data_IF_985999257229
#
_entry.id   IF_985999257229
#
_cell.length_a   1.000
_cell.length_b   1.000
_cell.length_c   1.000
_cell.angle_alpha   90.00
_cell.angle_beta   90.00
_cell.angle_gamma   90.00
#
_symmetry.space_group_name_H-M   'P 1'
#
loop_
_entity.id
_entity.type
_entity.pdbx_description
1 polymer ?
#
# COMPACT_ATOMS: atom_id res chain seq x y z
N UNK A 1 27.42 38.55 -24.02
CA UNK A 1 26.18 39.06 -23.50
C UNK A 1 25.44 37.41 -23.12
N UNK A 2 25.20 36.94 -22.25
CA UNK A 2 24.44 36.05 -21.88
C UNK A 2 24.95 34.66 -21.74
N UNK A 3 26.13 34.27 -21.34
CA UNK A 3 26.74 33.09 -20.96
C UNK A 3 25.90 32.95 -19.36
N UNK A 4 25.91 33.89 -18.75
CA UNK A 4 25.51 33.55 -16.99
C UNK A 4 24.07 33.34 -16.77
N UNK A 5 22.86 33.51 -17.69
CA UNK A 5 21.98 33.26 -17.72
C UNK A 5 21.45 31.83 -18.06
N UNK A 6 22.53 31.04 -18.56
CA UNK A 6 22.15 29.95 -19.05
C UNK A 6 22.35 28.85 -17.33
N UNK A 7 23.41 29.31 -16.97
CA UNK A 7 23.48 29.31 -15.62
C UNK A 7 22.84 28.97 -14.36
N UNK A 8 22.18 30.22 -14.97
CA UNK A 8 20.84 30.18 -14.19
C UNK A 8 19.86 29.67 -13.91
N UNK A 9 19.37 29.32 -15.37
CA UNK A 9 18.35 28.47 -16.02
C UNK A 9 18.47 26.89 -15.46
N UNK A 10 19.87 26.71 -15.33
CA UNK A 10 20.54 24.99 -15.36
C UNK A 10 20.18 24.64 -13.31
N UNK A 11 20.87 25.84 -12.65
CA UNK A 11 20.38 25.90 -11.21
C UNK A 11 19.12 25.92 -10.56
N UNK A 12 18.06 25.90 -11.56
CA UNK A 12 16.61 26.27 -11.19
C UNK A 12 15.61 24.63 -11.56
N UNK A 13 16.23 23.83 -12.33
CA UNK A 13 16.15 22.79 -12.56
C UNK A 13 16.09 21.67 -11.45
N UNK A 14 17.07 21.77 -10.84
CA UNK A 14 17.46 20.71 -10.09
C UNK A 14 16.87 21.24 -8.57
N UNK A 15 16.33 22.15 -7.79
CA UNK A 15 15.41 21.83 -7.09
C UNK A 15 14.19 21.50 -7.22
N UNK A 16 13.63 21.13 -8.24
CA UNK A 16 12.02 19.85 -8.01
C UNK A 16 12.45 18.76 -7.26
N UNK A 17 13.09 18.66 -6.30
CA UNK A 17 12.79 17.73 -5.01
C UNK A 17 11.11 17.55 -4.47
N UNK A 18 10.64 16.35 -5.15
CA UNK A 18 9.46 16.19 -4.73
C UNK A 18 9.39 15.29 -3.76
N UNK A 19 9.55 16.37 -2.74
CA UNK A 19 9.14 15.80 -1.01
C UNK A 19 8.19 14.75 -0.91
N UNK A 20 8.18 13.33 -1.34
CA UNK A 20 7.16 12.59 -0.81
C UNK A 20 7.28 12.36 0.64
N UNK A 21 5.85 13.02 1.48
CA UNK A 21 6.10 13.83 2.76
C UNK A 21 5.44 12.47 3.61
N UNK A 22 7.11 11.85 4.27
CA UNK A 22 6.40 10.68 4.97
C UNK A 22 5.83 11.28 6.34
N UNK A 23 4.74 10.62 6.75
CA UNK A 23 4.39 10.79 7.98
C UNK A 23 5.09 11.25 8.97
N UNK A 24 4.61 12.15 9.65
CA UNK A 24 5.69 12.43 11.35
C UNK A 24 5.38 11.27 11.90
N UNK A 25 4.47 10.13 12.10
CA UNK A 25 4.83 9.15 13.38
C UNK A 25 5.95 8.22 12.42
N UNK A 26 6.09 8.50 10.95
CA UNK A 26 7.27 7.42 10.74
C UNK A 26 8.26 7.85 10.55
N UNK A 27 8.64 9.25 10.50
CA UNK A 27 9.81 10.10 10.26
C UNK A 27 10.67 9.31 10.91
N UNK A 28 12.37 9.56 10.87
CA UNK A 28 13.75 8.98 11.30
C UNK A 28 14.51 8.11 10.99
N UNK A 29 15.80 7.55 11.51
CA UNK A 29 16.43 6.87 10.59
C UNK A 29 16.64 5.67 11.24
N UNK A 30 16.41 4.58 10.59
CA UNK A 30 16.10 3.12 10.63
C UNK A 30 17.48 2.06 9.73
N UNK A 31 17.53 1.08 10.45
CA UNK A 31 18.16 0.21 10.41
C UNK A 31 17.88 -0.23 8.72
N UNK A 32 18.45 -0.48 7.21
CA UNK A 32 18.17 -1.67 6.63
C UNK A 32 18.22 -3.08 6.47
N UNK A 33 17.47 -3.17 7.08
CA UNK A 33 17.25 -5.07 7.98
C UNK A 33 15.90 -5.03 7.50
N UNK A 34 16.07 -6.15 6.25
CA UNK A 34 14.76 -6.61 5.99
C UNK A 34 14.28 -7.63 6.74
N UNK A 35 12.98 -8.24 7.15
CA UNK A 35 12.12 -8.97 8.02
C UNK A 35 13.34 -10.48 7.37
N UNK A 36 12.68 -10.73 5.95
CA UNK A 36 13.83 -12.22 5.88
C UNK A 36 15.21 -12.06 6.15
N UNK A 37 16.08 -11.05 5.81
CA UNK A 37 17.42 -11.04 6.73
C UNK A 37 17.09 -10.83 8.33
N UNK A 38 16.40 -10.49 8.95
CA UNK A 38 16.36 -11.09 10.18
C UNK A 38 15.79 -12.10 11.20
N UNK A 39 15.82 -12.92 9.85
CA UNK A 39 15.05 -14.49 10.27
C UNK A 39 16.18 -15.61 11.31
N UNK A 40 17.40 -15.13 11.11
CA UNK A 40 18.64 -15.90 11.98
C UNK A 40 18.44 -15.13 13.10
N UNK A 41 17.71 -14.42 13.71
CA UNK A 41 17.89 -13.36 15.51
C UNK A 41 19.47 -12.83 15.49
N UNK A 42 19.52 -12.05 13.81
CA UNK A 42 20.93 -11.04 13.91
C UNK A 42 20.18 -9.62 13.95
N UNK A 43 20.80 -8.72 14.44
CA UNK A 43 20.46 -7.48 14.49
C UNK A 43 19.22 -7.21 15.93
N UNK A 44 18.98 -8.17 17.26
CA UNK A 44 18.02 -7.74 17.83
C UNK A 44 17.95 -6.61 18.75
N UNK A 45 18.72 -5.36 18.06
CA UNK A 45 18.23 -4.12 19.00
C UNK A 45 18.46 -2.76 17.92
N UNK A 46 18.33 -3.61 16.87
CA UNK A 46 18.49 -2.36 15.77
C UNK A 46 16.98 -1.99 15.81
N UNK A 47 17.15 -0.63 15.45
CA UNK A 47 15.53 0.31 14.86
C UNK A 47 15.59 -0.13 13.45
N UNK A 48 14.09 -0.53 13.25
CA UNK A 48 13.56 -0.70 11.94
C UNK A 48 12.33 0.06 11.63
N UNK A 49 12.02 0.14 10.13
CA UNK A 49 10.92 0.56 9.77
C UNK A 49 10.25 -0.37 8.50
N UNK A 50 9.16 -1.31 9.09
CA UNK A 50 9.10 -2.37 8.38
C UNK A 50 7.57 -2.43 8.21
N UNK A 51 6.83 -2.29 6.97
CA UNK A 51 5.37 -2.48 6.80
C UNK A 51 4.85 -3.33 5.91
N UNK A 52 3.69 -3.79 5.09
CA UNK A 52 2.94 -4.45 4.97
C UNK A 52 1.64 -4.71 5.02
N UNK A 53 1.61 -5.83 4.08
CA UNK A 53 -0.56 -6.05 4.28
C UNK A 53 -0.25 -7.23 6.07
N UNK A 54 -1.61 -6.91 6.86
CA UNK A 54 -2.19 -7.49 7.49
C UNK A 54 -2.16 -8.82 7.55
N UNK A 55 -2.22 -10.00 7.97
CA UNK A 55 -2.44 -11.34 7.89
C UNK A 55 -3.57 -12.05 8.69
N UNK A 56 -3.24 -11.57 10.28
CA UNK A 56 -3.98 -11.38 11.21
C UNK A 56 -3.64 -10.26 12.41
N UNK A 57 -4.12 -10.44 13.22
CA UNK A 57 -4.43 -9.43 14.49
C UNK A 57 -4.61 -10.09 15.42
N UNK A 58 -3.85 -10.37 16.18
CA UNK A 58 -4.42 -11.01 17.97
C UNK A 58 -3.75 -10.03 18.84
N UNK A 59 -5.04 -9.48 19.87
CA UNK A 59 -5.15 -9.21 20.73
C UNK A 59 -4.73 -10.06 21.77
N UNK A 60 -3.98 -9.89 22.99
CA UNK A 60 -2.98 -10.59 24.00
C UNK A 60 -3.53 -9.42 25.56
N UNK A 61 -2.94 -10.36 26.71
CA UNK A 61 -3.79 -9.66 28.26
C UNK A 61 -2.05 -8.67 27.84
N UNK A 62 -2.49 -7.36 28.02
CA UNK A 62 -1.66 -6.24 27.92
C UNK A 62 -0.31 -5.67 26.39
N UNK A 63 -1.16 -6.66 25.68
CA UNK A 63 -0.36 -5.90 24.13
C UNK A 63 -1.24 -6.79 22.95
N UNK A 64 -0.76 -6.23 21.90
CA UNK A 64 -1.57 -6.64 20.64
C UNK A 64 -0.53 -6.95 19.52
N UNK A 65 -0.21 -8.23 19.40
CA UNK A 65 0.45 -8.39 18.01
C UNK A 65 -0.15 -8.66 16.75
N UNK A 66 0.37 -8.47 15.57
CA UNK A 66 0.13 -8.64 14.11
C UNK A 66 0.92 -9.18 13.39
N UNK A 67 0.43 -9.92 12.86
CA UNK A 67 1.04 -11.00 11.86
C UNK A 67 0.98 -10.34 10.49
N UNK A 68 2.30 -9.92 9.81
CA UNK A 68 2.17 -9.06 8.65
C UNK A 68 3.25 -9.65 7.95
N UNK A 69 2.56 -9.29 6.21
CA UNK A 69 3.18 -9.76 5.13
C UNK A 69 3.99 -8.53 4.50
N UNK A 70 5.65 -8.60 4.40
CA UNK A 70 6.49 -7.72 5.00
C UNK A 70 6.42 -7.35 3.09
N UNK A 71 6.14 -5.84 2.53
CA UNK A 71 6.71 -5.16 1.78
C UNK A 71 7.71 -4.43 1.60
N UNK A 72 8.17 -3.98 0.41
CA UNK A 72 9.19 -2.79 0.81
C UNK A 72 8.44 -1.34 0.69
N UNK A 73 8.75 -0.29 1.44
CA UNK A 73 8.47 0.43 1.35
C UNK A 73 8.55 1.75 0.16
N UNK A 74 7.75 2.49 0.47
CA UNK A 74 8.21 3.53 -0.93
C UNK A 74 8.53 4.87 -0.26
N UNK A 75 8.89 5.78 -0.89
CA UNK A 75 9.19 6.82 -0.33
C UNK A 75 8.55 7.72 0.68
N UNK A 76 6.86 7.53 0.64
CA UNK A 76 6.18 7.85 1.93
C UNK A 76 6.16 7.06 3.26
N UNK A 77 7.29 5.88 2.90
CA UNK A 77 7.22 5.05 3.99
C UNK A 77 5.36 3.94 4.23
N UNK A 78 4.88 3.89 3.04
CA UNK A 78 3.91 3.49 2.80
C UNK A 78 4.57 1.66 1.92
N UNK A 79 3.69 0.42 2.44
CA UNK A 79 4.04 -0.44 1.55
C UNK A 79 3.33 -0.42 0.54
N UNK A 80 4.53 -1.12 -0.61
CA UNK A 80 4.37 -1.72 -1.73
C UNK A 80 3.85 -2.89 -2.10
N UNK A 81 2.33 -3.31 -2.11
CA UNK A 81 1.91 -4.32 -2.25
C UNK A 81 1.64 -5.11 -3.41
N UNK A 82 2.29 -3.82 -4.37
CA UNK A 82 2.28 -4.81 -5.95
C UNK A 82 3.97 -5.10 -5.94
N UNK A 83 4.58 -5.03 -5.36
CA UNK A 83 6.26 -4.91 -4.85
C UNK A 83 6.61 -6.84 -4.44
N UNK A 84 7.90 -7.93 -5.00
CA UNK A 84 7.87 -8.87 -4.33
C UNK A 84 7.91 -8.80 -2.89
N UNK A 85 7.50 -9.71 -1.61
CA UNK A 85 7.40 -9.39 -0.51
C UNK A 85 8.73 -9.85 -0.21
N UNK A 86 8.84 -9.04 1.40
CA UNK A 86 10.19 -9.31 1.70
C UNK A 86 9.99 -10.22 2.93
N UNK A 87 9.30 -11.31 3.26
CA UNK A 87 9.18 -12.05 3.98
C UNK A 87 7.65 -11.95 5.52
N UNK A 88 8.08 -12.52 6.30
CA UNK A 88 6.76 -12.17 7.19
C UNK A 88 7.64 -11.60 8.33
N UNK A 89 6.83 -10.74 9.45
CA UNK A 89 7.11 -10.38 10.61
C UNK A 89 6.11 -10.56 11.99
N UNK A 90 6.12 -10.57 13.12
CA UNK A 90 5.62 -10.12 14.12
C UNK A 90 5.26 -8.91 14.42
N UNK A 91 5.02 -8.21 14.79
CA UNK A 91 5.01 -6.72 15.42
C UNK A 91 3.53 -6.72 16.79
N UNK A 92 4.76 -6.72 17.44
CA UNK A 92 3.56 -6.34 19.25
C UNK A 92 4.17 -5.09 19.40
N UNK A 93 2.57 -4.63 19.90
CA UNK A 93 2.54 -3.06 20.21
C UNK A 93 1.88 -3.38 22.09
N UNK A 94 2.38 -2.50 23.17
CA UNK A 94 1.60 -2.41 24.19
C UNK A 94 0.26 -1.75 24.16
N UNK A 95 -0.99 -2.63 24.97
CA UNK A 95 -2.18 -1.96 24.80
C UNK A 95 -2.94 -2.90 24.05
N UNK A 96 -4.02 -2.17 23.64
CA UNK A 96 -5.02 -2.98 23.01
C UNK A 96 -5.49 -2.30 21.48
N UNK A 97 -5.81 -3.03 20.61
CA UNK A 97 -6.42 -2.76 19.24
C UNK A 97 -7.09 -3.42 18.84
N UNK A 98 -7.95 -2.94 18.17
CA UNK A 98 -9.63 -3.60 17.59
C UNK A 98 -9.08 -4.27 16.44
N UNK A 99 -9.25 -5.71 16.45
CA UNK A 99 -8.89 -6.55 15.19
C UNK A 99 -10.31 -6.27 13.91
N UNK A 100 -11.47 -5.39 14.41
CA UNK A 100 -12.27 -5.02 13.27
C UNK A 100 -11.77 -4.08 12.68
N UNK A 101 -10.37 -3.00 12.98
CA UNK A 101 -10.01 -1.71 12.66
C UNK A 101 -8.99 -2.33 11.66
N UNK A 102 -7.86 -3.45 12.54
CA UNK A 102 -7.17 -4.16 12.00
C UNK A 102 -6.80 -5.15 11.34
N UNK A 103 -8.02 -4.95 10.19
CA UNK A 103 -8.40 -6.31 9.39
C UNK A 103 -7.18 -6.78 8.46
N UNK A 104 -7.50 -7.89 8.04
CA UNK A 104 -6.74 -8.62 7.17
C UNK A 104 -6.62 -8.02 5.72
N UNK A 105 -5.45 -7.45 4.99
CA UNK A 105 -5.46 -6.97 3.96
C UNK A 105 -5.05 -5.65 4.05
N UNK A 106 -5.36 -4.99 4.95
CA UNK A 106 -4.64 -3.39 5.57
C UNK A 106 -3.25 -3.13 5.14
N UNK A 107 -3.25 -2.17 5.02
CA UNK A 107 -1.73 -1.73 4.65
C UNK A 107 -1.13 -0.89 6.18
N UNK A 108 -0.16 -1.51 6.71
CA UNK A 108 0.41 -0.64 7.76
C UNK A 108 1.96 -0.76 7.76
N UNK A 109 1.97 0.47 8.17
CA UNK A 109 3.37 0.51 8.45
C UNK A 109 3.57 0.66 10.47
N UNK A 110 5.21 0.32 10.43
CA UNK A 110 5.47 0.11 12.56
C UNK A 110 6.63 0.38 12.11
N UNK A 111 7.16 1.20 13.23
CA UNK A 111 8.68 1.77 13.74
C UNK A 111 8.92 0.78 14.38
N UNK A 112 9.91 0.10 15.04
CA UNK A 112 10.72 0.27 16.20
C UNK A 112 11.86 -0.83 16.33
N UNK A 113 11.78 -1.41 17.77
CA UNK A 113 12.84 -2.07 17.81
C UNK A 113 13.13 -3.58 17.36
N UNK A 114 13.78 -4.65 16.97
CA UNK A 114 13.91 -5.74 16.72
C UNK A 114 13.45 -6.80 18.24
N UNK A 115 13.20 -7.57 18.54
CA UNK A 115 13.26 -8.46 19.78
C UNK A 115 13.04 -9.98 19.20
N UNK A 116 14.10 -10.55 18.82
CA UNK A 116 14.28 -12.29 18.73
C UNK A 116 13.41 -12.63 17.72
N UNK A 117 13.27 -13.68 17.96
CA UNK A 117 12.43 -14.45 16.61
C UNK A 117 11.35 -15.31 17.49
N UNK A 118 9.86 -14.85 17.15
CA UNK A 118 8.70 -16.46 17.37
C UNK A 118 8.69 -17.28 16.38
N UNK A 119 8.68 -18.50 16.88
CA UNK A 119 8.03 -19.76 16.04
C UNK A 119 6.72 -19.75 16.18
N UNK A 120 6.29 -19.55 14.80
CA UNK A 120 4.63 -19.89 14.65
C UNK A 120 4.16 -20.62 13.35
N UNK A 121 2.91 -21.26 14.05
CA UNK A 121 2.75 -22.22 12.90
C UNK A 121 2.09 -21.34 11.40
N UNK A 122 2.39 -22.11 10.11
CA UNK A 122 2.27 -21.86 8.86
C UNK A 122 1.67 -22.51 8.25
N UNK A 123 0.44 -22.85 8.77
CA UNK A 123 -0.08 -24.66 8.50
C UNK A 123 0.29 -25.70 9.41
N UNK A 124 1.18 -26.15 8.12
CA UNK A 124 1.62 -27.36 8.87
C UNK A 124 3.44 -26.84 9.17
N UNK A 125 3.94 -26.02 8.63
CA UNK A 125 5.39 -25.49 8.64
C UNK A 125 5.71 -24.49 10.21
N UNK A 126 6.80 -25.05 11.14
CA UNK A 126 7.22 -23.82 11.86
C UNK A 126 8.15 -22.52 11.12
N UNK A 127 7.46 -21.52 11.40
CA UNK A 127 7.97 -20.45 10.39
C UNK A 127 8.61 -19.35 12.04
N UNK A 128 10.09 -19.46 11.39
CA UNK A 128 10.84 -18.40 12.30
C UNK A 128 10.02 -16.93 11.87
N UNK A 129 9.47 -16.42 12.62
CA UNK A 129 9.01 -14.84 12.62
C UNK A 129 9.93 -13.73 13.65
N UNK A 130 10.47 -12.83 12.94
CA UNK A 130 11.52 -11.62 13.27
C UNK A 130 10.27 -11.10 14.02
N UNK A 131 10.34 -10.82 15.09
CA UNK A 131 9.71 -10.37 16.32
C UNK A 131 10.36 -8.48 16.51
N UNK A 132 9.55 -7.89 16.72
CA UNK A 132 9.33 -6.25 16.20
C UNK A 132 8.50 -5.75 17.34
N UNK A 133 9.15 -5.16 18.63
CA UNK A 133 8.14 -4.17 19.51
C UNK A 133 8.33 -2.93 19.03
N UNK A 134 7.01 -2.66 18.54
CA UNK A 134 6.56 -1.55 17.98
C UNK A 134 6.29 -0.75 19.11
N UNK A 135 7.22 0.85 18.52
CA UNK A 135 6.69 1.83 19.21
C UNK A 135 5.69 2.62 18.66
N UNK A 136 5.33 2.48 17.19
CA UNK A 136 4.33 3.13 16.06
C UNK A 136 4.03 2.58 15.30
N UNK A 137 2.54 2.10 15.03
CA UNK A 137 1.33 1.41 14.45
C UNK A 137 0.87 2.64 13.76
N UNK A 138 0.89 2.40 12.34
CA UNK A 138 0.42 3.75 11.58
C UNK A 138 -0.21 2.96 10.30
N UNK A 139 -1.81 2.88 10.65
CA UNK A 139 -2.77 2.56 9.61
C UNK A 139 -3.15 2.96 8.60
N UNK A 140 -3.16 2.61 7.18
CA UNK A 140 -3.22 3.45 5.95
C UNK A 140 -4.39 3.27 5.47
N UNK A 141 -5.16 4.64 5.23
CA UNK A 141 -6.30 4.77 4.33
C UNK A 141 -6.08 3.30 3.12
N UNK A 142 -7.33 2.90 2.96
CA UNK A 142 -7.52 2.05 1.82
C UNK A 142 -7.28 2.65 0.69
N UNK A 143 -6.67 2.01 -0.15
CA UNK A 143 -6.19 3.01 -1.61
C UNK A 143 -7.69 2.73 -2.17
N UNK A 144 -7.97 3.74 -3.21
CA UNK A 144 -9.00 3.80 -4.26
C UNK A 144 -9.03 2.76 -5.00
N UNK A 145 -10.05 2.12 -5.59
CA UNK A 145 -10.15 1.24 -6.87
C UNK A 145 -10.33 2.26 -7.76
N UNK A 146 -9.17 2.11 -8.67
CA UNK A 146 -8.97 2.65 -9.73
C UNK A 146 -9.35 1.28 -10.56
N UNK A 147 -11.05 2.01 -10.91
CA UNK A 147 -11.28 0.59 -12.35
C UNK A 147 -11.40 1.49 -13.51
N UNK A 148 -10.75 1.43 -14.74
CA UNK A 148 -10.57 1.76 -16.08
C UNK A 148 -11.46 1.35 -16.87
N UNK A 149 -12.56 1.72 -16.69
CA UNK A 149 -14.15 1.56 -17.65
C UNK A 149 -13.36 1.96 -19.13
N UNK A 150 -13.44 0.51 -19.44
CA UNK A 150 -13.07 0.94 -21.56
C UNK A 150 -13.72 1.20 -21.31
N UNK A 151 -14.57 2.69 -22.17
CA UNK A 151 -15.40 3.06 -22.98
C UNK A 151 -14.86 2.35 -24.31
N UNK A 152 -15.43 1.65 -25.22
CA UNK A 152 -15.13 0.93 -26.56
C UNK A 152 -15.93 2.82 -27.19
N UNK A 153 -14.13 3.17 -27.96
CA UNK A 153 -14.16 4.26 -28.36
C UNK A 153 -15.57 4.27 -29.68
N UNK A 154 -15.85 2.78 -30.00
CA UNK A 154 -16.99 2.86 -31.45
C UNK A 154 -17.92 2.59 -30.94
N UNK A 155 -18.86 2.16 -29.63
CA UNK A 155 -19.75 2.36 -28.80
C UNK A 155 -20.64 3.72 -29.09
N UNK A 156 -20.90 4.61 -29.89
CA UNK A 156 -21.87 5.42 -29.81
C UNK A 156 -23.58 4.93 -30.12
N UNK A 157 -24.74 5.29 -29.14
CA UNK A 157 -25.37 4.30 -28.74
C UNK A 157 -26.16 5.99 -29.78
N UNK A 158 -25.96 6.68 -31.12
CA UNK A 158 -26.53 7.64 -31.96
C UNK A 158 -26.41 7.40 -33.05
N UNK A 159 -25.56 6.28 -33.23
CA UNK A 159 -25.17 5.67 -34.76
C UNK A 159 -26.37 4.23 -35.69
N UNK A 160 -26.96 4.07 -35.13
CA UNK A 160 -28.39 3.49 -35.49
C UNK A 160 -28.52 4.24 -37.03
N UNK A 161 -29.12 3.80 -38.11
CA UNK A 161 -29.48 4.17 -39.06
C UNK A 161 -31.00 4.99 -39.75
N UNK A 162 -30.70 6.21 -38.98
CA UNK A 162 -31.83 7.18 -39.33
C UNK A 162 -32.45 7.58 -39.89
N UNK A 163 -33.66 7.42 -40.37
CA UNK A 163 -34.12 7.35 -41.96
C UNK A 163 -34.47 8.82 -42.82
N UNK A 164 -33.81 10.06 -41.94
CA UNK A 164 -34.21 11.14 -42.29
C UNK A 164 -32.96 12.67 -42.29
N UNK A 165 -32.75 13.23 -43.21
CA UNK A 165 -32.15 14.06 -43.88
C UNK A 165 -30.23 13.96 -43.06
N UNK A 166 -29.11 14.53 -44.13
CA UNK A 166 -29.26 15.26 -45.19
C UNK A 166 -28.21 16.20 -45.09
N UNK A 167 -26.84 16.35 -45.57
CA UNK A 167 -26.11 17.24 -45.63
C UNK A 167 -25.45 17.95 -45.02
N UNK A 168 -23.78 17.92 -44.64
CA UNK A 168 -23.10 18.87 -44.48
C UNK A 168 -22.21 19.02 -43.34
N UNK A 169 -21.15 19.14 -43.89
CA UNK A 169 -19.82 19.83 -42.58
C UNK A 169 -19.29 18.45 -42.05
N UNK A 170 -17.82 19.04 -42.64
CA UNK A 170 -16.64 17.55 -42.03
C UNK A 170 -16.29 19.04 -41.08
N UNK A 171 -16.27 19.28 -39.82
CA UNK A 171 -15.44 19.53 -38.92
C UNK A 171 -14.39 19.15 -38.09
N UNK A 172 -13.29 19.00 -37.91
CA UNK A 172 -12.25 18.38 -37.16
C UNK A 172 -12.47 18.28 -35.92
N UNK A 173 -13.55 17.85 -35.20
CA UNK A 173 -13.09 17.91 -33.35
C UNK A 173 -12.46 17.15 -32.83
N UNK A 174 -11.75 17.68 -32.60
CA UNK A 174 -10.80 17.33 -31.50
C UNK A 174 -11.26 16.97 -30.27
N UNK A 175 -11.08 15.20 -30.11
CA UNK A 175 -11.66 14.49 -28.77
C UNK A 175 -10.57 14.47 -28.18
N UNK A 176 -10.74 14.87 -26.14
CA UNK A 176 -9.64 14.68 -25.76
C UNK A 176 -10.13 13.22 -24.84
N UNK A 177 -9.96 12.25 -25.47
CA UNK A 177 -9.90 11.01 -25.11
C UNK A 177 -9.02 10.68 -24.01
N UNK A 178 -8.60 11.13 -23.33
CA UNK A 178 -7.80 10.31 -22.46
C UNK A 178 -8.86 9.37 -21.65
N UNK A 179 -8.17 7.81 -20.84
CA UNK A 179 -9.54 7.16 -20.14
C UNK A 179 -9.76 8.42 -18.69
N UNK A 180 -11.22 8.28 -18.81
CA UNK A 180 -11.41 8.51 -17.60
C UNK A 180 -11.26 8.16 -16.37
N UNK A 181 -10.30 8.60 -15.17
CA UNK A 181 -10.29 7.38 -14.17
C UNK A 181 -11.24 7.71 -13.50
N UNK A 182 -12.62 6.80 -12.98
CA UNK A 182 -13.63 6.83 -12.35
C UNK A 182 -13.03 6.09 -11.13
N UNK A 183 -13.08 6.96 -9.65
CA UNK A 183 -12.78 6.82 -8.43
C UNK A 183 -14.12 6.45 -7.89
N UNK A 184 -13.90 4.84 -7.63
CA UNK A 184 -15.03 3.95 -7.13
C UNK A 184 -14.86 3.86 -5.84
N UNK A 185 -15.62 4.68 -4.44
CA UNK A 185 -15.78 4.74 -3.30
C UNK A 185 -16.36 2.95 -3.32
N UNK A 186 -15.38 2.67 -1.86
CA UNK A 186 -15.53 1.54 -1.60
C UNK A 186 -16.79 1.12 -0.75
N UNK A 187 -18.10 0.72 -1.49
CA UNK A 187 -19.37 0.21 -0.80
C UNK A 187 -18.36 -1.30 0.07
N UNK A 188 -18.41 -1.21 1.40
CA UNK A 188 -18.33 -2.42 2.30
C UNK A 188 -18.72 -3.61 1.58
N UNK A 189 -18.43 -4.66 0.65
CA UNK A 189 -19.09 -6.15 0.18
C UNK A 189 -18.80 -6.92 1.35
N UNK A 190 -19.54 -7.08 2.57
CA UNK A 190 -19.93 -8.16 3.19
C UNK A 190 -19.84 -9.78 2.51
N UNK A 191 -19.02 -9.99 2.55
CA UNK A 191 -18.97 -11.36 1.92
C UNK A 191 -19.81 -12.30 2.41
N UNK A 192 -20.52 -12.83 1.23
CA UNK A 192 -21.20 -14.47 2.21
C UNK A 192 -20.21 -14.80 2.98
N UNK A 193 -20.72 -15.26 3.84
CA UNK A 193 -20.49 -16.23 4.51
C UNK A 193 -21.21 -17.96 4.36
N UNK A 194 -20.19 -18.63 3.87
CA UNK A 194 -20.59 -19.82 3.67
C UNK A 194 -20.41 -20.51 4.29
N UNK A 195 -21.74 -21.15 5.44
CA UNK A 195 -21.81 -21.82 6.24
C UNK A 195 -21.68 -23.20 5.55
N UNK A 196 -20.20 -23.50 5.69
CA UNK A 196 -20.49 -24.96 5.49
C UNK A 196 -21.65 -25.96 7.01
N UNK A 197 -22.62 -26.46 6.80
CA UNK A 197 -23.09 -26.76 7.60
C UNK A 197 -22.70 -28.57 7.53
N UNK A 198 -21.65 -29.15 9.02
CA UNK A 198 -21.32 -30.28 8.88
C UNK A 198 -21.80 -31.81 8.63
N UNK A 199 -21.24 -32.87 7.99
CA UNK A 199 -21.86 -33.74 8.40
C UNK A 199 -20.02 -35.19 8.75
#
# INVERSE_FOLDING_TARGET
MSSWKLALVAAGALTLGACATIPKPLEGTYAPVTPQAARSGANNTAQVRWGGQIIRTEPEAGHTCFYVLAHPLDASARPRVDATGEGRFVACHSGFYDPEIFVRGREVTFTGTLHGIVSEKVGSYDYPYPRLEAQTVYLWPKRPRYTTVYRDPFYDPFWGPSPFWGSGYWGPYYYPYGPRVIVVPQKQRLAPTVINKGK
#
